data_IF_056465917810
#
_entry.id   IF_056465917810
#
_cell.length_a   1.000
_cell.length_b   1.000
_cell.length_c   1.000
_cell.angle_alpha   90.00
_cell.angle_beta   90.00
_cell.angle_gamma   90.00
#
_symmetry.space_group_name_H-M   'P 1'
#
loop_
_entity.id
_entity.type
_entity.pdbx_description
1 polymer ?
#
# COMPACT_ATOMS: atom_id res chain seq x y z
N UNK A 1 2.30 17.07 -11.81
CA UNK A 1 1.31 16.74 -11.01
C UNK A 1 1.09 17.87 -9.81
N UNK A 2 -0.24 18.68 -9.09
CA UNK A 2 0.08 19.77 -7.77
C UNK A 2 -0.48 18.75 -6.95
N UNK A 3 0.17 19.63 -5.36
CA UNK A 3 -0.47 18.57 -4.18
C UNK A 3 -0.65 20.42 -3.70
N UNK A 4 -1.79 19.66 -2.60
CA UNK A 4 -2.17 21.34 -1.61
C UNK A 4 -1.48 20.90 -0.18
N UNK A 5 -1.11 20.29 0.69
CA UNK A 5 -0.82 19.99 1.60
C UNK A 5 0.58 18.83 1.68
N UNK A 6 1.45 18.84 2.44
CA UNK A 6 2.38 17.83 2.99
C UNK A 6 2.61 18.27 4.22
N UNK A 7 2.46 17.26 5.05
CA UNK A 7 2.59 17.00 6.27
C UNK A 7 3.90 16.07 6.71
N UNK A 8 4.86 16.54 7.31
CA UNK A 8 6.56 15.53 7.34
C UNK A 8 5.93 14.47 8.74
N UNK A 9 5.03 15.01 9.37
CA UNK A 9 5.14 14.01 11.09
C UNK A 9 3.41 13.91 11.19
N UNK A 10 2.66 13.28 10.67
CA UNK A 10 1.05 13.19 11.24
C UNK A 10 0.70 11.53 11.74
N UNK A 11 -0.34 11.26 12.33
CA UNK A 11 -0.72 10.35 12.83
C UNK A 11 -2.00 10.49 12.78
N UNK A 12 -2.67 11.53 11.58
CA UNK A 12 -4.61 11.11 11.70
C UNK A 12 -4.37 10.01 10.43
N UNK A 13 -3.62 10.16 9.58
CA UNK A 13 -3.64 9.71 7.91
C UNK A 13 -3.30 8.38 8.44
N UNK A 14 -3.70 7.51 8.61
CA UNK A 14 -3.27 5.91 9.11
C UNK A 14 -2.39 5.48 10.16
N UNK A 15 -2.32 4.38 10.63
CA UNK A 15 -1.49 3.74 11.86
C UNK A 15 0.18 4.42 11.72
N UNK A 16 0.45 4.78 13.03
CA UNK A 16 1.83 5.24 13.78
C UNK A 16 2.04 6.32 12.99
N UNK A 17 3.24 7.17 13.16
CA UNK A 17 3.75 8.39 12.69
C UNK A 17 3.93 8.38 11.28
N UNK A 18 3.51 9.18 9.94
CA UNK A 18 3.39 9.04 8.70
C UNK A 18 3.75 10.53 8.08
N UNK A 19 4.73 9.75 6.69
CA UNK A 19 4.78 11.06 6.03
C UNK A 19 3.54 11.53 5.24
N UNK A 20 2.62 12.06 5.01
CA UNK A 20 0.96 12.39 4.37
C UNK A 20 0.96 13.55 3.34
N UNK A 21 1.13 13.48 1.92
CA UNK A 21 0.48 13.71 0.72
C UNK A 21 -0.69 13.96 0.12
N UNK A 22 -1.04 15.07 -0.05
CA UNK A 22 -2.58 15.62 0.09
C UNK A 22 -2.39 16.29 -1.51
N UNK A 23 -2.68 15.39 -2.62
CA UNK A 23 -2.36 15.48 -4.40
C UNK A 23 -3.73 16.56 -4.44
N UNK A 24 -2.87 17.15 -5.71
CA UNK A 24 -4.42 17.98 -6.46
C UNK A 24 -5.23 17.05 -7.38
N UNK A 25 -6.09 17.11 -8.19
CA UNK A 25 -6.80 16.61 -8.76
C UNK A 25 -7.70 15.25 -8.26
N UNK A 26 -9.54 15.48 -9.08
CA UNK A 26 -10.31 14.35 -8.58
C UNK A 26 -11.86 14.84 -9.56
N UNK A 27 -11.73 13.66 -10.39
CA UNK A 27 -13.02 13.67 -11.33
C UNK A 27 -14.28 13.30 -10.08
N UNK A 28 -13.98 12.55 -8.84
CA UNK A 28 -15.56 12.33 -8.25
C UNK A 28 -16.36 13.23 -8.16
N UNK A 29 -15.59 14.64 -7.24
CA UNK A 29 -16.44 15.33 -6.80
C UNK A 29 -17.43 15.48 -5.56
N UNK A 30 -17.28 14.58 -4.75
CA UNK A 30 -18.20 13.94 -4.10
C UNK A 30 -18.47 15.46 -3.19
N UNK A 31 -20.18 15.22 -2.91
CA UNK A 31 -21.25 15.95 -1.89
C UNK A 31 -20.12 16.04 -0.76
N UNK A 32 -20.13 17.11 0.21
CA UNK A 32 -19.62 16.98 1.44
C UNK A 32 -18.43 16.62 1.99
N UNK A 33 -17.51 16.12 0.91
CA UNK A 33 -16.13 15.89 1.04
C UNK A 33 -15.30 17.24 1.43
N UNK A 34 -14.17 16.55 2.37
CA UNK A 34 -13.29 17.43 3.08
C UNK A 34 -12.31 18.49 2.09
N UNK A 35 -11.82 17.53 1.49
CA UNK A 35 -10.75 17.78 0.64
C UNK A 35 -11.25 18.88 -0.86
N UNK A 36 -12.44 19.69 -0.52
CA UNK A 36 -13.06 20.17 -2.16
C UNK A 36 -12.11 21.33 -2.73
N UNK A 37 -11.10 21.69 -1.59
CA UNK A 37 -9.87 22.43 -2.83
C UNK A 37 -9.16 22.53 -3.71
N UNK A 38 -8.70 20.79 -3.42
CA UNK A 38 -7.77 19.99 -4.33
C UNK A 38 -8.63 19.63 -5.91
N UNK A 39 -9.76 19.63 -5.96
CA UNK A 39 -10.31 18.95 -6.93
C UNK A 39 -9.62 19.27 -8.29
N UNK A 40 -9.67 20.82 -8.49
CA UNK A 40 -8.77 21.51 -9.91
C UNK A 40 -7.21 20.74 -9.59
N UNK A 41 -6.75 20.09 -10.57
CA UNK A 41 -5.78 19.69 -11.30
C UNK A 41 -4.52 20.75 -11.09
N UNK A 42 -5.07 22.21 -11.41
CA UNK A 42 -3.94 23.64 -11.83
C UNK A 42 -4.12 23.52 -10.08
N UNK A 43 -4.89 23.22 -9.01
CA UNK A 43 -4.56 24.33 -7.53
C UNK A 43 -3.61 23.68 -6.84
N UNK A 44 -3.28 23.98 -5.49
CA UNK A 44 -2.17 23.83 -4.80
C UNK A 44 -0.54 24.37 -5.32
N UNK A 45 0.36 23.94 -5.30
CA UNK A 45 1.30 23.56 -5.89
C UNK A 45 2.13 22.68 -6.39
N UNK A 46 2.52 23.38 -7.15
CA UNK A 46 3.55 22.03 -8.37
C UNK A 46 4.07 21.01 -7.32
N UNK A 47 4.24 19.32 -7.71
CA UNK A 47 5.11 18.64 -7.04
C UNK A 47 6.21 18.64 -7.85
N UNK A 48 7.24 18.96 -7.23
CA UNK A 48 8.49 18.85 -7.67
C UNK A 48 9.51 18.06 -7.51
N UNK A 49 10.93 17.86 -7.78
CA UNK A 49 11.98 16.95 -7.73
C UNK A 49 12.08 17.04 -6.08
N UNK A 50 12.76 18.69 -6.01
CA UNK A 50 12.62 18.51 -4.28
C UNK A 50 11.43 18.32 -3.35
N UNK A 51 10.45 18.23 -3.75
CA UNK A 51 9.14 17.78 -2.99
C UNK A 51 9.93 16.22 -2.56
N UNK A 52 9.95 15.95 -3.91
CA UNK A 52 9.94 14.43 -3.84
C UNK A 52 10.94 13.57 -2.92
N UNK A 53 12.37 14.32 -3.08
CA UNK A 53 13.53 14.31 -2.54
C UNK A 53 13.23 14.62 -0.70
N UNK A 54 12.83 16.01 -0.13
CA UNK A 54 11.81 15.78 0.91
C UNK A 54 11.23 14.85 1.44
N UNK A 55 10.10 14.24 1.04
CA UNK A 55 9.31 12.78 1.05
C UNK A 55 10.08 11.90 1.24
N UNK A 56 11.81 11.70 0.86
CA UNK A 56 12.36 10.18 1.04
C UNK A 56 13.29 10.91 1.96
N UNK A 57 13.81 12.17 2.29
CA UNK A 57 15.07 12.41 3.40
C UNK A 57 13.94 12.03 5.11
N UNK A 58 12.62 12.50 4.73
CA UNK A 58 11.66 12.30 6.07
C UNK A 58 11.78 11.28 6.35
N UNK A 59 11.02 10.29 5.09
CA UNK A 59 11.24 8.61 5.48
C UNK A 59 12.28 8.04 5.88
N UNK A 60 13.59 8.60 5.30
CA UNK A 60 14.57 7.52 5.65
C UNK A 60 15.28 8.70 7.07
N UNK A 61 14.93 9.42 7.68
CA UNK A 61 15.09 10.31 9.22
C UNK A 61 14.78 9.02 10.15
N UNK A 62 16.00 9.02 10.94
CA UNK A 62 15.97 8.04 12.29
C UNK A 62 15.37 8.42 13.42
N UNK A 63 15.62 10.06 13.28
CA UNK A 63 15.12 11.04 14.63
C UNK A 63 13.93 10.70 15.09
N UNK A 64 13.04 10.88 14.22
CA UNK A 64 11.57 10.67 13.91
C UNK A 64 10.94 9.76 12.96
N UNK A 65 11.06 8.61 13.70
CA UNK A 65 10.98 7.30 13.09
C UNK A 65 9.37 7.46 12.47
N UNK A 66 9.40 7.71 10.99
CA UNK A 66 8.32 7.29 10.39
C UNK A 66 7.28 5.91 10.20
N UNK A 67 6.44 5.21 10.36
CA UNK A 67 6.27 3.82 9.81
C UNK A 67 6.11 3.90 8.24
N UNK A 68 5.71 5.05 7.63
CA UNK A 68 5.41 5.30 5.99
C UNK A 68 4.88 6.43 5.52
N UNK A 69 4.30 6.00 4.53
CA UNK A 69 3.92 7.23 3.58
C UNK A 69 2.10 7.19 3.42
N UNK A 70 1.68 8.08 3.82
CA UNK A 70 0.62 8.23 3.05
C UNK A 70 -0.45 9.42 1.85
N UNK A 71 -1.10 8.91 1.06
CA UNK A 71 -1.35 9.28 0.00
C UNK A 71 -2.98 10.02 -0.48
N UNK A 72 -3.63 10.73 -0.09
CA UNK A 72 -4.84 11.09 -0.10
C UNK A 72 -5.15 12.59 -1.11
N UNK A 73 -5.81 13.64 -0.50
CA UNK A 73 -6.26 14.88 -1.22
C UNK A 73 -7.62 14.77 -1.97
N UNK A 74 -7.17 15.31 -3.64
CA UNK A 74 -8.00 15.10 -4.20
C UNK A 74 -8.04 13.37 -4.55
N UNK A 75 -7.68 12.56 -5.40
CA UNK A 75 -7.46 11.40 -5.99
C UNK A 75 -5.81 10.72 -6.77
N UNK A 76 -4.90 10.31 -5.80
CA UNK A 76 -3.76 10.09 -6.36
C UNK A 76 -3.63 9.02 -7.29
N UNK A 77 -4.83 8.11 -8.01
CA UNK A 77 -5.39 7.74 -8.88
C UNK A 77 -6.04 8.32 -10.05
N UNK A 78 -5.86 9.40 -9.98
CA UNK A 78 -6.06 10.44 -11.37
C UNK A 78 -5.67 10.38 -12.28
N UNK A 79 -5.50 9.97 -13.19
CA UNK A 79 -5.37 9.64 -14.70
C UNK A 79 -3.78 10.84 -14.78
N UNK A 80 -4.15 11.96 -14.63
CA UNK A 80 -2.95 13.56 -14.39
C UNK A 80 -1.66 13.27 -13.28
N UNK A 81 -2.12 12.03 -11.62
CA UNK A 81 -1.35 12.23 -10.97
C UNK A 81 -0.99 10.57 -11.07
N UNK A 82 -0.81 10.07 -11.76
CA UNK A 82 -0.33 8.08 -11.64
C UNK A 82 0.85 8.65 -12.44
N UNK A 83 1.45 8.98 -13.46
CA UNK A 83 2.93 9.25 -13.85
C UNK A 83 3.91 9.44 -12.72
N UNK A 84 3.64 10.52 -11.95
CA UNK A 84 4.41 11.41 -10.44
C UNK A 84 4.54 10.29 -9.36
N UNK A 85 3.17 10.01 -9.13
CA UNK A 85 2.54 8.71 -7.84
C UNK A 85 3.37 7.61 -8.33
N UNK A 86 3.82 6.93 -9.50
CA UNK A 86 4.46 5.51 -9.67
C UNK A 86 5.75 5.98 -8.99
N UNK A 87 6.51 7.26 -9.83
CA UNK A 87 7.78 7.66 -9.62
C UNK A 87 8.00 7.59 -8.25
N UNK A 88 7.20 8.26 -7.42
CA UNK A 88 7.34 8.73 -6.08
C UNK A 88 7.21 7.35 -5.43
N UNK A 89 6.28 6.18 -5.28
CA UNK A 89 5.97 4.81 -4.95
C UNK A 89 7.12 3.97 -5.18
N UNK A 90 8.00 4.29 -6.35
CA UNK A 90 9.29 3.08 -7.03
C UNK A 90 10.44 3.65 -6.33
N UNK A 91 10.42 5.22 -5.95
CA UNK A 91 11.22 5.62 -4.92
C UNK A 91 11.27 5.30 -3.23
N UNK A 92 10.01 5.07 -3.18
CA UNK A 92 9.55 4.99 -1.44
C UNK A 92 9.99 2.83 -1.17
N UNK A 93 9.76 2.27 -2.50
CA UNK A 93 9.88 0.69 -2.38
C UNK A 93 11.22 0.49 -2.30
N UNK A 94 12.63 1.58 -3.56
CA UNK A 94 14.12 1.39 -3.42
C UNK A 94 14.89 1.51 -1.98
N UNK A 95 14.43 3.00 -2.02
CA UNK A 95 15.20 3.79 -0.77
C UNK A 95 14.78 3.40 0.29
N UNK A 96 13.31 3.06 0.82
CA UNK A 96 12.89 3.16 2.29
C UNK A 96 11.83 2.08 2.34
N UNK A 97 12.77 0.50 2.31
CA UNK A 97 12.18 -0.64 2.29
C UNK A 97 10.99 -1.32 3.46
N UNK A 98 11.49 -0.31 4.72
CA UNK A 98 10.27 -1.03 5.46
C UNK A 98 9.38 0.10 6.12
N UNK A 99 9.13 1.06 4.87
CA UNK A 99 7.70 1.81 5.00
C UNK A 99 6.95 1.04 4.08
N UNK A 100 5.72 1.18 4.90
CA UNK A 100 4.18 0.75 4.55
C UNK A 100 3.85 2.27 3.50
N UNK A 101 2.98 1.88 2.53
CA UNK A 101 1.91 3.03 1.56
C UNK A 101 1.03 2.84 2.16
N UNK A 102 0.08 3.83 2.12
CA UNK A 102 -1.51 3.68 2.35
C UNK A 102 -1.60 4.98 1.38
N UNK A 103 -2.92 4.33 0.97
CA UNK A 103 -3.45 5.55 -0.45
C UNK A 103 -5.10 5.11 -0.36
N UNK A 104 -5.67 6.79 -0.27
CA UNK A 104 -7.24 7.01 -0.56
C UNK A 104 -7.38 7.81 -1.78
N UNK A 105 -8.68 6.13 -2.51
CA UNK A 105 -9.14 6.56 -3.71
C UNK A 105 -10.74 6.72 -3.60
N UNK A 106 -11.09 7.68 -4.30
CA UNK A 106 -12.70 7.50 -5.11
C UNK A 106 -12.98 6.61 -5.99
N UNK A 107 -12.27 6.18 -6.50
CA UNK A 107 -12.02 4.43 -7.26
C UNK A 107 -12.36 3.46 -6.84
N UNK A 108 -13.01 2.22 -6.94
CA UNK A 108 -13.03 1.15 -6.58
C UNK A 108 -11.72 0.27 -7.14
N UNK A 109 -11.36 -0.83 -6.24
CA UNK A 109 -10.09 -1.84 -6.39
C UNK A 109 -10.72 -2.61 -7.75
N UNK A 110 -12.26 -3.17 -7.57
CA UNK A 110 -12.58 -3.63 -9.25
C UNK A 110 -12.74 -3.18 -10.51
N UNK A 111 -12.41 -1.27 -10.22
CA UNK A 111 -12.99 -0.93 -11.28
C UNK A 111 -11.45 0.09 -12.04
N UNK A 112 -10.33 -0.70 -11.20
CA UNK A 112 -9.08 0.05 -11.83
C UNK A 112 -9.11 -0.21 -13.21
N UNK A 113 -8.45 0.74 -14.05
CA UNK A 113 -7.42 1.16 -15.37
C UNK A 113 -6.10 0.08 -14.55
N UNK A 114 -5.61 -0.90 -15.92
CA UNK A 114 -4.42 -0.83 -15.92
C UNK A 114 -3.35 -0.01 -15.57
N UNK A 115 -3.52 1.00 -16.01
CA UNK A 115 -2.57 2.19 -15.42
C UNK A 115 -2.12 2.27 -14.03
N UNK A 116 -3.99 2.46 -13.50
CA UNK A 116 -4.02 2.55 -12.08
C UNK A 116 -3.70 1.34 -11.48
N UNK A 117 -3.81 0.09 -11.21
CA UNK A 117 -3.20 -1.29 -11.02
C UNK A 117 -1.56 -1.46 -11.04
N UNK A 118 -1.10 -0.61 -11.79
CA UNK A 118 0.51 -0.21 -12.02
C UNK A 118 1.00 -0.02 -10.41
N UNK A 119 0.08 1.27 -10.10
CA UNK A 119 0.34 2.12 -9.24
C UNK A 119 0.00 1.47 -8.13
N UNK A 120 -1.21 0.31 -8.13
CA UNK A 120 -2.33 0.64 -7.07
C UNK A 120 -0.81 -0.92 -6.26
N UNK A 121 -0.18 -1.86 -7.06
CA UNK A 121 0.76 -2.92 -6.67
C UNK A 121 1.91 -2.12 -5.87
N UNK A 122 1.94 -1.00 -5.65
CA UNK A 122 3.35 -0.46 -5.11
C UNK A 122 2.29 0.06 -3.67
N UNK A 123 1.24 -0.25 -3.42
CA UNK A 123 0.29 -0.13 -2.22
C UNK A 123 0.22 -0.99 -1.17
N UNK A 124 0.79 -0.70 0.13
CA UNK A 124 0.17 -1.49 0.87
C UNK A 124 -0.96 -2.02 1.57
N UNK A 125 -1.67 -0.69 1.55
CA UNK A 125 -2.92 -0.59 2.30
C UNK A 125 -3.75 0.49 1.26
N UNK A 126 -5.26 -0.20 0.33
CA UNK A 126 -6.09 1.02 -0.46
C UNK A 126 -7.46 0.97 0.64
N UNK A 127 -7.57 2.13 0.64
CA UNK A 127 -9.06 2.70 1.19
C UNK A 127 -9.50 3.54 -0.06
N UNK A 128 -10.34 2.06 -1.07
CA UNK A 128 -11.29 2.70 -2.14
C UNK A 128 -12.48 3.11 -1.63
N UNK A 129 -13.46 3.71 -2.76
CA UNK A 129 -14.37 4.36 -3.09
C UNK A 129 -14.73 5.26 -2.39
N UNK A 130 -15.44 6.40 -3.15
CA UNK A 130 -16.30 7.52 -3.23
C UNK A 130 -16.44 8.35 -2.04
N UNK A 131 -16.43 8.99 -1.47
CA UNK A 131 -17.10 9.38 -0.17
C UNK A 131 -18.68 9.54 0.03
N UNK A 132 -19.21 9.40 0.44
CA UNK A 132 -20.58 9.18 0.56
C UNK A 132 -21.28 9.97 1.45
N UNK A 133 -21.44 11.00 1.82
CA UNK A 133 -22.35 12.00 2.94
C UNK A 133 -23.21 11.15 4.01
N UNK A 134 -24.45 10.62 3.67
CA UNK A 134 -25.45 9.85 3.86
C UNK A 134 -25.02 8.75 4.81
N UNK A 135 -23.28 8.64 4.61
CA UNK A 135 -23.14 7.25 5.12
C UNK A 135 -21.75 7.90 6.23
N UNK A 136 -21.32 8.85 6.35
CA UNK A 136 -20.41 9.54 7.28
C UNK A 136 -20.56 9.45 8.49
N UNK A 137 -19.52 9.03 9.20
CA UNK A 137 -19.45 8.96 10.60
C UNK A 137 -18.33 8.84 11.04
N UNK A 138 -18.12 10.03 11.79
CA UNK A 138 -16.69 10.05 12.45
C UNK A 138 -15.86 8.86 13.34
N UNK A 139 -17.08 7.97 13.82
CA UNK A 139 -16.11 6.81 14.45
C UNK A 139 -15.91 6.06 13.54
N UNK A 140 -15.85 6.13 12.30
CA UNK A 140 -15.03 5.12 10.86
C UNK A 140 -14.00 5.64 11.32
N UNK A 141 -12.72 4.18 11.35
CA UNK A 141 -11.33 4.71 11.51
C UNK A 141 -11.13 4.24 10.03
N UNK A 142 -10.16 4.90 9.74
CA UNK A 142 -9.54 5.43 8.65
C UNK A 142 -10.05 5.48 7.31
N UNK A 143 -11.69 6.08 7.34
CA UNK A 143 -11.81 6.48 6.28
C UNK A 143 -13.72 7.23 6.19
N UNK A 144 -14.22 8.05 5.52
CA UNK A 144 -15.08 9.16 5.54
C UNK A 144 -16.14 8.28 5.46
N UNK A 145 -16.38 7.58 4.68
CA UNK A 145 -18.06 6.84 4.70
C UNK A 145 -17.69 5.77 4.94
N UNK A 146 -19.23 4.77 5.13
CA UNK A 146 -18.94 2.98 5.41
C UNK A 146 -18.80 2.62 3.96
N UNK A 147 -19.40 3.28 3.39
CA UNK A 147 -19.13 2.24 1.73
C UNK A 147 -17.85 2.55 1.71
N UNK A 148 -16.88 2.77 2.11
CA UNK A 148 -15.44 2.55 2.15
C UNK A 148 -14.59 1.75 2.37
N UNK A 149 -14.09 0.94 1.45
CA UNK A 149 -13.23 -0.53 2.00
C UNK A 149 -11.94 -0.42 2.05
N UNK A 150 -11.87 -1.16 3.41
CA UNK A 150 -10.00 -0.74 3.53
C UNK A 150 -9.26 -2.01 3.14
N UNK A 151 -8.28 -2.26 2.21
CA UNK A 151 -7.98 -3.07 1.83
C UNK A 151 -6.35 -3.54 1.63
N UNK A 152 -5.74 -4.18 2.83
CA UNK A 152 -4.56 -4.68 3.37
C UNK A 152 -4.03 -5.70 2.08
N UNK A 153 -3.65 -4.92 1.31
CA UNK A 153 -2.64 -5.49 -0.03
C UNK A 153 -1.56 -6.27 0.22
N UNK A 154 -0.92 -5.63 1.05
CA UNK A 154 0.38 -6.35 1.78
C UNK A 154 0.12 -7.78 1.99
N UNK A 155 -0.87 -7.90 3.50
CA UNK A 155 -1.09 -9.38 3.29
C UNK A 155 -1.80 -9.87 2.46
N UNK A 156 -2.78 -9.94 2.08
CA UNK A 156 -2.85 -10.68 0.70
C UNK A 156 -2.21 -11.11 -0.42
N UNK A 157 -1.17 -10.36 -0.80
CA UNK A 157 -0.09 -10.64 -1.98
C UNK A 157 1.01 -11.95 -1.06
N UNK A 158 0.86 -11.61 0.75
CA UNK A 158 2.09 -12.46 1.75
C UNK A 158 0.97 -13.70 1.39
N UNK A 159 -0.62 -13.77 1.28
CA UNK A 159 -1.34 -15.14 1.69
C UNK A 159 -1.32 -15.51 0.34
N UNK A 160 -1.36 -14.87 -1.20
CA UNK A 160 -0.99 -15.48 -2.60
C UNK A 160 0.15 -16.75 -2.14
N UNK A 161 1.05 -15.34 -2.49
CA UNK A 161 2.48 -15.95 -2.55
C UNK A 161 2.62 -17.56 -1.53
N UNK A 162 2.33 -17.66 0.35
CA UNK A 162 2.39 -18.76 0.59
C UNK A 162 1.40 -19.97 0.08
N UNK A 163 0.22 -19.66 -0.66
CA UNK A 163 -0.86 -20.40 -1.24
C UNK A 163 -0.15 -20.93 -2.32
N UNK A 164 0.66 -20.58 -2.97
CA UNK A 164 1.54 -20.80 -4.63
C UNK A 164 2.64 -22.02 -4.01
N UNK A 165 3.01 -21.46 -3.04
CA UNK A 165 4.24 -22.07 -2.41
C UNK A 165 3.45 -23.38 -2.29
N UNK A 166 2.68 -23.62 -1.30
CA UNK A 166 1.89 -24.84 -0.82
C UNK A 166 1.62 -25.67 -2.13
N UNK A 167 1.15 -24.98 -2.90
CA UNK A 167 0.36 -25.52 -4.10
C UNK A 167 1.49 -26.08 -4.99
N UNK A 168 2.70 -25.73 -4.99
CA UNK A 168 4.16 -25.75 -5.70
C UNK A 168 4.55 -27.33 -5.18
N UNK A 169 5.08 -27.14 -3.67
CA UNK A 169 5.30 -28.29 -2.99
C UNK A 169 4.41 -29.68 -3.03
N UNK A 170 2.90 -29.46 -2.78
CA UNK A 170 2.08 -30.68 -3.15
C UNK A 170 1.73 -31.05 -3.93
N UNK A 171 2.41 -30.55 -4.96
CA UNK A 171 2.79 -30.98 -7.25
C UNK A 171 4.33 -32.02 -6.78
N UNK A 172 5.10 -31.41 -6.15
CA UNK A 172 6.35 -32.26 -5.95
C UNK A 172 6.28 -33.74 -5.40
N UNK A 173 5.28 -33.12 -4.39
CA UNK A 173 5.10 -34.59 -3.43
C UNK A 173 4.58 -35.50 -4.57
N UNK A 174 3.63 -35.41 -4.71
CA UNK A 174 2.61 -36.05 -5.79
C UNK A 174 3.18 -36.59 -6.91
N UNK A 175 3.61 -35.85 -7.84
CA UNK A 175 5.10 -36.02 -8.63
C UNK A 175 6.17 -37.81 -8.26
N UNK A 176 6.61 -37.30 -6.61
CA UNK A 176 7.38 -37.98 -6.47
C UNK A 176 7.03 -39.40 -5.90
N UNK A 177 5.23 -39.06 -5.49
CA UNK A 177 4.51 -40.65 -5.04
C UNK A 177 4.13 -41.32 -6.07
N UNK A 178 4.10 -40.53 -7.94
CA UNK A 178 3.93 -41.47 -9.22
C UNK A 178 4.55 -42.00 -9.77
N UNK A 179 6.12 -41.13 -9.31
CA UNK A 179 7.46 -42.13 -10.07
C UNK A 179 8.29 -43.21 -9.17
N UNK A 180 7.69 -43.59 -8.04
CA UNK A 180 7.99 -44.80 -7.41
C UNK A 180 9.37 -45.23 -6.41
N UNK A 181 9.78 -43.90 -6.34
CA UNK A 181 11.40 -43.56 -5.57
C UNK A 181 10.98 -43.85 -4.56
N UNK A 182 10.46 -44.23 -3.46
CA UNK A 182 11.14 -45.16 -2.34
C UNK A 182 12.53 -45.21 -2.11
N UNK A 183 13.02 -44.27 -2.42
CA UNK A 183 14.23 -44.55 -1.63
C UNK A 183 14.66 -43.52 -0.70
N UNK A 184 14.36 -44.00 0.78
CA UNK A 184 15.61 -43.25 1.92
C UNK A 184 14.41 -42.74 2.97
N UNK A 185 13.97 -43.78 3.97
CA UNK A 185 14.07 -43.87 5.09
C UNK A 185 15.11 -43.80 5.78
N UNK A 186 15.38 -42.89 6.90
CA UNK A 186 16.51 -42.15 7.78
C UNK A 186 16.38 -43.59 8.88
N UNK A 187 17.71 -44.29 8.22
CA UNK A 187 17.86 -44.94 10.14
C UNK A 187 18.24 -44.09 10.95
N UNK A 188 17.90 -44.59 11.95
CA UNK A 188 18.07 -44.22 13.84
C UNK A 188 19.26 -44.45 13.98
N UNK A 189 20.28 -43.49 13.99
CA UNK A 189 21.55 -43.47 14.47
C UNK A 189 21.55 -43.47 15.98
N UNK A 190 22.15 -44.14 16.72
CA UNK A 190 22.11 -44.97 18.15
C UNK A 190 22.41 -44.05 19.13
N UNK A 191 22.15 -43.91 19.97
CA UNK A 191 22.28 -43.36 21.38
C UNK A 191 23.77 -43.72 21.19
N UNK A 192 24.40 -42.42 21.95
CA UNK A 192 26.23 -43.56 22.73
C UNK A 192 26.22 -42.75 24.05
N UNK A 193 25.73 -43.75 24.79
CA UNK A 193 26.17 -44.07 25.96
C UNK A 193 28.02 -43.86 26.39
N UNK A 194 28.10 -42.33 26.85
CA UNK A 194 29.43 -42.70 27.68
C UNK A 194 29.08 -42.69 28.89
N UNK A 195 29.52 -43.48 30.02
CA UNK A 195 30.18 -43.69 31.23
C UNK A 195 31.74 -43.70 30.85
N UNK A 196 31.66 -42.31 32.02
CA UNK A 196 33.07 -42.41 32.80
C UNK A 196 32.67 -41.41 33.80
#
# INVERSE_FOLDING_TARGET
MNYHQYYPVDVINGPGTRCTLFVSGCEHQCPGCYNKSTWRLNSGLPFTAQMEDRIICHLQDTRIRRQGLSLSGGDPLHPANLAPIRRLLQRVRRECPDKDVWMWTGYTLGTLTEAQQQVVALVDVLVDGKFVQDLHDPALIWRGSGNQVIHDLHAQRRLQGASLRASLNAAEISAAMETGDAKGSPAPTGVADTRE
#
